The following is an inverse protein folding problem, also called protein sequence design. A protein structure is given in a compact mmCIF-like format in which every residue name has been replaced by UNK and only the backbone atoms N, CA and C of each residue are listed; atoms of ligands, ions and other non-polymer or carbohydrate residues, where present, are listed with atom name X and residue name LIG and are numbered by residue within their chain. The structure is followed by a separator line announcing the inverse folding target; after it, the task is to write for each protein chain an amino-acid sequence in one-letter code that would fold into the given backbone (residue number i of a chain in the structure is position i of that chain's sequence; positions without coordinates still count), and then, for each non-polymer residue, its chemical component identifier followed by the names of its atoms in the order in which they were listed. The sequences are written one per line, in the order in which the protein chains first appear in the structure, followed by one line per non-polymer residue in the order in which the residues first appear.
data_IF_040359533546
#
_entry.id   IF_040359533546
#
_cell.length_a   1.000
_cell.length_b   1.000
_cell.length_c   1.000
_cell.angle_alpha   90.00
_cell.angle_beta   90.00
_cell.angle_gamma   90.00
#
_symmetry.space_group_name_H-M   'P 1'
#
loop_
_entity.id
_entity.type
_entity.pdbx_description
1 polymer ?
#
# COMPACT_ATOMS: atom_id res chain seq x y z
N UNK A 1 -26.47 8.92 6.75
CA UNK A 1 -26.70 7.76 6.81
C UNK A 1 -26.51 6.68 5.14
N UNK A 2 -26.96 7.21 4.01
CA UNK A 2 -26.47 6.71 2.97
C UNK A 2 -25.11 6.51 2.53
N UNK A 3 -24.06 7.64 2.42
CA UNK A 3 -22.96 7.57 2.09
C UNK A 3 -22.04 6.56 2.64
N UNK A 4 -22.37 6.24 4.01
CA UNK A 4 -21.81 4.97 5.04
C UNK A 4 -21.90 3.80 4.41
N UNK A 5 -23.34 3.55 4.59
CA UNK A 5 -23.65 2.57 3.75
C UNK A 5 -23.11 2.39 2.35
N UNK A 6 -22.81 3.12 1.02
CA UNK A 6 -22.35 2.77 0.12
C UNK A 6 -20.90 2.70 0.28
N UNK A 7 -20.23 3.24 0.93
CA UNK A 7 -18.47 3.22 1.41
C UNK A 7 -18.58 1.54 1.51
N UNK A 8 -19.19 1.34 2.92
CA UNK A 8 -19.45 -0.20 3.02
C UNK A 8 -19.34 -1.41 2.13
N UNK A 9 -20.73 -0.96 1.63
CA UNK A 9 -20.88 -2.03 0.24
C UNK A 9 -19.53 -2.00 -1.14
N UNK A 10 -19.20 -0.82 -1.33
CA UNK A 10 -18.04 -0.80 -2.10
C UNK A 10 -17.17 -1.32 -1.64
N UNK A 11 -16.57 -1.41 -0.14
CA UNK A 11 -15.48 -1.73 0.55
C UNK A 11 -15.84 -3.63 0.69
N UNK A 12 -17.06 -3.83 0.92
CA UNK A 12 -17.31 -5.74 0.65
C UNK A 12 -17.38 -5.99 -0.81
N UNK A 13 -17.80 -5.75 -1.50
CA UNK A 13 -18.04 -5.98 -2.93
C UNK A 13 -16.58 -5.96 -3.23
N UNK A 14 -15.49 -4.88 -3.27
CA UNK A 14 -14.31 -4.78 -3.97
C UNK A 14 -13.36 -6.08 -2.96
N UNK A 15 -13.70 -6.23 -1.70
CA UNK A 15 -13.03 -7.36 -0.78
C UNK A 15 -13.37 -9.04 -1.27
N UNK A 16 -14.62 -9.53 -1.32
CA UNK A 16 -15.33 -10.54 -2.09
C UNK A 16 -15.25 -10.71 -3.27
N UNK A 17 -14.94 -9.40 -4.05
CA UNK A 17 -14.24 -9.89 -5.50
C UNK A 17 -12.99 -9.98 -5.58
N UNK A 18 -12.22 -9.61 -4.82
CA UNK A 18 -10.29 -9.91 -4.35
C UNK A 18 -10.66 -11.64 -4.22
N UNK A 19 -11.16 -12.00 -3.24
CA UNK A 19 -11.02 -13.50 -2.61
C UNK A 19 -11.64 -14.18 -3.84
N UNK A 20 -12.40 -13.87 -4.51
CA UNK A 20 -12.93 -15.03 -5.38
C UNK A 20 -12.52 -15.80 -6.01
N UNK A 21 -11.23 -15.44 -6.39
CA UNK A 21 -10.12 -15.80 -7.46
C UNK A 21 -8.47 -15.19 -7.17
N UNK A 22 -7.80 -15.31 -6.52
CA UNK A 22 -6.70 -14.80 -5.93
C UNK A 22 -5.74 -15.82 -6.69
N UNK A 23 -4.94 -15.36 -7.38
CA UNK A 23 -3.53 -16.31 -7.83
C UNK A 23 -2.50 -16.96 -6.92
N UNK A 24 -2.56 -16.49 -5.81
CA UNK A 24 -1.52 -17.17 -4.64
C UNK A 24 -2.97 -16.80 -3.47
N UNK A 25 -3.06 -17.51 -2.68
CA UNK A 25 -3.59 -17.11 -1.56
C UNK A 25 -2.66 -16.60 -0.57
N UNK A 26 -1.35 -16.96 -0.27
CA UNK A 26 -0.27 -16.76 1.12
C UNK A 26 -0.57 -14.98 0.37
N UNK A 27 0.33 -14.83 -0.81
CA UNK A 27 0.48 -13.37 -1.35
C UNK A 27 -1.03 -12.58 -1.12
N UNK A 28 -2.13 -13.06 -1.33
CA UNK A 28 -3.16 -12.09 -1.40
C UNK A 28 -3.25 -12.09 0.24
N UNK A 29 -3.19 -12.90 1.18
CA UNK A 29 -3.15 -12.51 2.54
C UNK A 29 -2.42 -11.62 3.20
N UNK A 30 -0.79 -11.40 2.66
CA UNK A 30 -0.10 -10.40 2.70
C UNK A 30 -0.42 -8.91 2.65
N UNK A 31 -0.88 -9.13 1.28
CA UNK A 31 -1.40 -7.86 0.73
C UNK A 31 -2.55 -7.15 1.29
N UNK A 32 -3.90 -7.99 1.39
CA UNK A 32 -5.02 -7.75 2.07
C UNK A 32 -4.49 -7.58 3.73
N UNK A 33 -4.60 -8.36 4.85
CA UNK A 33 -4.29 -7.82 6.02
C UNK A 33 -4.24 -6.19 6.21
N UNK A 34 -3.47 -5.49 5.90
CA UNK A 34 -3.59 -3.80 6.13
C UNK A 34 -4.71 -3.40 5.61
N UNK A 35 -5.24 -3.58 4.74
CA UNK A 35 -6.99 -3.26 4.49
C UNK A 35 -7.87 -4.00 5.18
N UNK A 36 -7.70 -4.90 5.97
CA UNK A 36 -8.39 -6.07 6.77
C UNK A 36 -8.58 -4.98 8.24
N UNK A 37 -7.22 -4.89 8.35
CA UNK A 37 -6.86 -4.26 9.90
C UNK A 37 -7.43 -2.23 9.90
N UNK A 38 -7.71 -2.54 9.20
CA UNK A 38 -8.15 -0.29 8.78
C UNK A 38 -9.48 -0.70 8.99
N UNK A 39 -10.73 -1.50 8.56
CA UNK A 39 -12.15 -1.73 9.25
C UNK A 39 -12.00 -2.13 10.57
N UNK A 40 -11.77 -2.72 11.54
CA UNK A 40 -11.95 -2.45 12.82
C UNK A 40 -11.08 -1.18 13.58
N UNK A 41 -10.01 -0.56 13.20
CA UNK A 41 -9.42 0.66 13.73
C UNK A 41 -10.78 1.48 13.60
N UNK A 42 -11.18 1.28 12.08
CA UNK A 42 -11.78 2.80 12.22
C UNK A 42 -13.10 2.80 12.58
N UNK A 43 -13.61 1.14 12.53
CA UNK A 43 -15.28 0.72 13.26
C UNK A 43 -14.66 0.97 15.17
N UNK A 44 -13.99 0.69 15.87
CA UNK A 44 -13.34 1.18 17.31
C UNK A 44 -12.91 2.73 17.13
N UNK A 45 -11.99 3.23 16.55
CA UNK A 45 -11.89 4.75 16.67
C UNK A 45 -12.74 5.70 16.41
N UNK A 46 -14.21 5.26 15.62
CA UNK A 46 -15.16 6.43 15.10
C UNK A 46 -15.65 7.00 16.29
N UNK A 47 -15.92 6.66 17.42
CA UNK A 47 -16.47 6.88 18.64
C UNK A 47 -15.99 8.17 19.54
N UNK A 48 -14.54 7.37 19.21
CA UNK A 48 -13.80 8.30 20.46
C UNK A 48 -12.68 9.51 19.31
N UNK A 49 -12.35 9.05 18.19
CA UNK A 49 -11.75 10.15 16.61
C UNK A 49 -12.21 9.98 15.39
N UNK A 50 -13.39 10.78 15.56
CA UNK A 50 -14.17 10.23 13.84
C UNK A 50 -13.12 11.11 12.92
N UNK A 51 -13.12 10.55 12.11
CA UNK A 51 -11.81 11.19 10.63
C UNK A 51 -12.53 11.77 10.29
N UNK A 52 -12.26 12.94 9.19
CA UNK A 52 -12.85 13.70 8.18
C UNK A 52 -13.30 12.27 7.14
N UNK A 53 -14.79 13.24 6.27
CA UNK A 53 -15.20 12.75 5.15
C UNK A 53 -13.87 12.16 4.05
N UNK A 54 -12.83 13.17 4.02
CA UNK A 54 -11.41 12.83 3.20
C UNK A 54 -10.85 11.49 3.06
N UNK A 55 -10.46 11.96 4.86
CA UNK A 55 -9.81 10.36 5.39
C UNK A 55 -10.53 9.07 5.45
N UNK A 56 -11.58 9.39 5.41
CA UNK A 56 -12.34 7.95 5.15
C UNK A 56 -12.51 7.66 3.72
N UNK A 57 -12.64 8.72 2.89
CA UNK A 57 -12.65 8.03 1.05
C UNK A 57 -10.74 7.67 0.53
N UNK A 58 -10.15 8.22 1.29
CA UNK A 58 -8.77 7.84 1.32
C UNK A 58 -8.43 6.95 1.30
N UNK A 59 -8.62 6.34 2.56
CA UNK A 59 -8.64 4.86 2.99
C UNK A 59 -9.30 3.74 2.59
N UNK A 60 -10.89 4.31 2.01
CA UNK A 60 -11.56 3.29 1.03
C UNK A 60 -10.77 3.23 -0.82
N UNK A 61 -10.30 4.09 -0.65
CA UNK A 61 -9.36 3.96 -2.20
C UNK A 61 -8.37 3.18 -1.91
N UNK A 62 -7.90 3.92 -0.89
CA UNK A 62 -6.22 2.60 -0.49
C UNK A 62 -6.42 0.92 -0.22
N UNK A 63 -7.66 0.89 0.13
CA UNK A 63 -8.42 -0.70 0.96
C UNK A 63 -8.70 -1.30 -0.66
N UNK A 64 -9.39 -0.60 -1.60
CA UNK A 64 -9.61 -0.99 -2.96
C UNK A 64 -8.53 -1.10 -3.51
N UNK A 65 -7.33 -0.12 -3.83
CA UNK A 65 -5.79 -0.42 -4.31
C UNK A 65 -5.42 -1.87 -3.73
N UNK A 66 -5.07 -1.82 -2.41
CA UNK A 66 -4.89 -3.17 -1.78
C UNK A 66 -5.58 -4.42 -2.47
N UNK A 67 -6.75 -4.46 -2.20
CA UNK A 67 -7.71 -5.56 -2.96
C UNK A 67 -7.28 -5.82 -4.31
N UNK A 68 -7.41 -4.86 -5.39
CA UNK A 68 -7.11 -5.10 -6.73
C UNK A 68 -5.37 -5.94 -6.82
N UNK A 69 -4.52 -5.41 -5.84
CA UNK A 69 -2.79 -6.21 -6.22
C UNK A 69 -3.45 -7.24 -5.50
N UNK A 70 -3.83 -7.89 -4.30
CA UNK A 70 -3.94 -8.72 -3.65
C UNK A 70 -4.59 -10.17 -4.82
N UNK A 71 -5.66 -9.63 -6.27
CA UNK A 71 -5.56 -10.44 -6.45
C UNK A 71 -5.43 -10.55 -7.45
N UNK A 72 -4.87 -10.25 -8.18
CA UNK A 72 -3.75 -10.10 -9.47
C UNK A 72 -2.32 -10.09 -9.18
N UNK A 73 -1.97 -10.14 -8.18
CA UNK A 73 -0.43 -10.14 -8.12
C UNK A 73 -0.18 -8.69 -8.32
N UNK A 74 0.36 -7.92 -8.21
CA UNK A 74 0.89 -6.74 -8.43
C UNK A 74 1.81 -6.91 -9.92
N UNK A 75 2.05 -8.09 -10.23
CA UNK A 75 2.29 -8.56 -11.66
C UNK A 75 1.82 -8.10 -13.20
N UNK A 76 0.55 -8.48 -12.70
CA UNK A 76 -0.43 -8.65 -14.00
C UNK A 76 -1.72 -7.71 -13.45
N UNK A 77 -1.72 -6.49 -13.20
CA UNK A 77 -3.24 -5.89 -12.95
C UNK A 77 -3.58 -5.06 -14.63
N UNK A 78 -4.84 -6.15 -15.50
CA UNK A 78 -4.64 -5.40 -17.19
C UNK A 78 -5.01 -3.89 -17.42
N UNK A 79 -5.32 -3.35 -16.42
CA UNK A 79 -6.12 -2.00 -16.38
C UNK A 79 -5.36 -1.25 -16.61
N UNK A 80 -4.18 -1.37 -15.86
CA UNK A 80 -2.78 -0.27 -16.23
C UNK A 80 -1.66 -1.23 -17.28
N UNK A 81 -1.93 -1.96 -18.04
CA UNK A 81 -1.24 -2.61 -18.71
C UNK A 81 -1.40 -1.59 -20.37
N UNK A 82 -3.01 -1.69 -20.22
CA UNK A 82 -3.66 -0.43 -21.05
C UNK A 82 -2.92 1.08 -21.13
N UNK A 83 -2.92 1.50 -19.80
CA UNK A 83 -2.42 2.71 -19.38
C UNK A 83 -0.49 3.08 -19.44
N UNK A 84 0.46 1.59 -18.98
CA UNK A 84 1.18 1.38 -19.93
C UNK A 84 1.25 1.59 -21.35
N UNK A 85 0.86 0.90 -22.08
CA UNK A 85 0.93 0.85 -23.76
C UNK A 85 0.69 2.10 -23.71
N UNK A 86 -0.65 2.86 -23.48
CA UNK A 86 -0.73 4.30 -23.83
C UNK A 86 0.52 5.83 -23.71
N UNK A 87 1.10 4.88 -22.61
CA UNK A 87 3.01 5.98 -21.84
C UNK A 87 3.61 5.29 -22.27
N UNK A 88 4.03 4.21 -23.19
CA UNK A 88 4.96 4.20 -23.98
C UNK A 88 6.31 3.00 -22.97
N UNK A 89 5.89 2.51 -21.93
CA UNK A 89 6.27 2.18 -20.50
C UNK A 89 6.06 1.12 -20.56
N UNK A 90 7.38 0.40 -20.62
CA UNK A 90 7.63 -1.04 -20.64
C UNK A 90 8.09 -1.94 -19.31
N UNK A 91 7.68 -0.94 -18.62
CA UNK A 91 7.92 -2.08 -17.26
C UNK A 91 6.06 -2.08 -16.17
N UNK A 92 6.28 -2.93 -15.57
CA UNK A 92 5.11 -2.73 -14.60
C UNK A 92 4.79 -1.53 -13.70
N UNK A 93 4.12 -0.54 -14.44
CA UNK A 93 4.15 0.60 -13.27
C UNK A 93 2.86 0.12 -12.00
N UNK A 94 1.77 -1.04 -11.63
CA UNK A 94 1.34 -1.07 -10.81
C UNK A 94 2.10 -0.80 -9.53
N UNK A 95 2.83 -1.53 -9.43
CA UNK A 95 3.84 -1.14 -8.15
C UNK A 95 4.50 0.19 -8.13
N UNK A 96 4.82 0.92 -8.58
CA UNK A 96 4.36 2.48 -8.49
C UNK A 96 3.68 3.74 -8.39
N UNK A 97 2.56 2.66 -8.37
CA UNK A 97 1.34 3.32 -7.84
C UNK A 97 0.53 3.01 -6.59
N UNK A 98 0.84 1.23 -6.38
CA UNK A 98 0.95 1.10 -4.98
C UNK A 98 1.80 1.87 -3.66
N UNK A 99 2.89 2.02 -4.31
CA UNK A 99 3.58 2.86 -3.66
C UNK A 99 3.77 4.35 -3.32
N UNK A 100 3.18 4.84 -4.54
CA UNK A 100 2.78 6.60 -4.72
C UNK A 100 1.12 6.73 -3.22
N UNK A 101 0.27 5.55 -3.69
CA UNK A 101 -0.79 5.09 -3.02
C UNK A 101 -0.36 5.30 -1.54
N UNK A 102 0.41 4.44 -1.51
CA UNK A 102 1.09 3.95 0.31
C UNK A 102 1.76 5.26 0.77
N UNK A 103 2.69 5.99 -0.28
CA UNK A 103 3.15 7.41 0.36
C UNK A 103 1.85 8.30 0.88
N UNK A 104 1.24 8.53 -0.38
CA UNK A 104 0.78 9.60 -0.35
C UNK A 104 -0.75 9.59 0.76
N UNK A 105 -1.48 8.85 0.96
CA UNK A 105 -2.49 8.30 1.49
C UNK A 105 -2.09 8.58 3.20
N UNK A 106 -1.25 7.85 3.72
CA UNK A 106 -0.39 8.00 4.95
C UNK A 106 -0.57 9.22 5.36
N UNK A 107 0.00 9.50 4.58
CA UNK A 107 1.26 11.02 4.75
C UNK A 107 -0.39 11.87 5.38
N UNK A 108 -1.34 12.01 4.43
CA UNK A 108 -2.33 13.15 4.44
C UNK A 108 -3.39 12.16 6.07
N UNK A 109 -3.20 11.16 6.51
CA UNK A 109 -3.72 10.46 7.44
C UNK A 109 -2.89 11.21 8.53
N UNK A 110 -1.39 10.89 8.41
CA UNK A 110 -0.91 11.16 9.73
C UNK A 110 -0.82 12.52 10.05
N UNK A 111 -1.15 13.07 9.19
CA UNK A 111 -0.74 14.54 9.14
C UNK A 111 -2.17 15.10 10.06
N UNK A 112 -3.37 14.79 9.58
CA UNK A 112 -4.98 14.75 10.14
C UNK A 112 -4.38 14.38 11.87
N UNK A 113 -3.78 13.01 12.19
CA UNK A 113 -3.66 13.19 13.37
C UNK A 113 -3.18 14.05 14.10
N UNK A 114 -1.56 14.32 13.87
CA UNK A 114 -1.25 15.22 14.50
C UNK A 114 -2.07 16.65 14.70
N UNK A 115 -2.82 17.17 13.76
CA UNK A 115 -2.93 17.92 14.06
C UNK A 115 -4.58 18.05 15.12
N UNK A 116 -5.28 16.27 14.61
CA UNK A 116 -6.42 16.57 15.55
C UNK A 116 -6.40 16.07 16.90
N UNK A 117 -4.95 15.46 17.56
CA UNK A 117 -4.77 15.24 18.51
C UNK A 117 -3.18 16.62 19.37
N UNK A 118 -3.29 17.80 18.66
CA UNK A 118 -2.51 18.29 18.86
C UNK A 118 -1.10 18.33 19.38
N UNK A 119 -0.59 17.64 18.39
CA UNK A 119 0.50 17.42 18.66
C UNK A 119 1.11 18.08 17.71
N UNK A 120 0.93 18.65 16.94
CA UNK A 120 1.73 19.45 16.05
C UNK A 120 1.12 20.93 15.61
N UNK A 121 1.07 22.11 15.73
CA UNK A 121 0.13 23.31 14.93
C UNK A 121 0.40 22.97 13.06
N UNK A 122 -0.70 23.59 12.23
CA UNK A 122 -0.73 23.90 11.00
C UNK A 122 0.25 24.22 10.53
N UNK A 123 1.01 23.77 9.26
CA UNK A 123 2.32 24.64 9.13
C UNK A 123 3.15 24.07 8.25
N UNK A 124 4.29 24.19 8.01
CA UNK A 124 5.05 23.26 7.44
C UNK A 124 6.09 21.95 7.76
N UNK A 125 6.65 22.84 9.20
CA UNK A 125 6.85 21.15 9.98
C UNK A 125 5.51 20.34 10.40
N UNK A 126 4.45 20.52 10.35
CA UNK A 126 3.32 19.20 10.55
C UNK A 126 3.63 18.22 9.33
N UNK A 127 3.77 19.04 7.64
CA UNK A 127 3.55 18.82 6.77
C UNK A 127 5.80 17.58 6.61
N UNK A 128 6.44 18.20 6.98
CA UNK A 128 7.43 17.65 6.42
C UNK A 128 7.47 16.43 7.52
N UNK A 129 7.25 16.52 9.31
CA UNK A 129 7.25 15.43 9.88
C UNK A 129 5.98 14.73 9.64
N UNK A 130 5.30 14.76 8.61
CA UNK A 130 3.92 13.76 8.39
C UNK A 130 4.65 13.04 7.56
N UNK A 131 5.14 13.47 6.19
CA UNK A 131 6.43 12.78 5.23
C UNK A 131 7.34 11.80 6.24
N UNK A 132 8.23 12.48 7.10
CA UNK A 132 8.94 12.09 7.64
C UNK A 132 8.46 10.57 8.49
N UNK A 133 7.58 10.52 8.90
CA UNK A 133 6.90 9.72 9.73
C UNK A 133 6.56 8.39 8.45
N UNK A 134 6.02 8.74 7.95
CA UNK A 134 5.46 7.98 6.29
C UNK A 134 7.08 7.33 5.33
N UNK A 135 7.62 7.69 5.57
CA UNK A 135 8.78 7.02 4.91
C UNK A 135 9.34 6.32 5.95
N UNK A 136 9.48 6.91 7.12
CA UNK A 136 9.81 5.76 7.97
C UNK A 136 9.36 4.59 8.04
N UNK A 137 8.28 4.33 8.07
CA UNK A 137 6.77 3.64 8.01
C UNK A 137 7.52 2.93 6.62
N UNK A 138 7.51 3.38 5.48
CA UNK A 138 7.68 2.37 4.68
C UNK A 138 9.29 1.96 4.62
N UNK A 139 9.97 2.34 5.25
CA UNK A 139 11.28 1.87 5.16
C UNK A 139 11.32 0.56 6.09
N UNK A 140 10.87 0.81 7.44
CA UNK A 140 10.23 -0.22 8.28
C UNK A 140 9.68 -1.67 7.82
N UNK A 141 8.47 -0.88 6.68
CA UNK A 141 8.18 -2.16 5.96
C UNK A 141 8.79 -3.17 5.21
N UNK A 142 9.93 -2.42 4.55
CA UNK A 142 10.58 -2.96 3.21
C UNK A 142 11.90 -4.52 4.25
N UNK A 143 12.21 -3.32 5.76
CA UNK A 143 13.14 -3.67 6.49
C UNK A 143 12.67 -5.63 6.61
N UNK A 144 11.01 -5.37 7.01
CA UNK A 144 9.94 -6.70 7.67
C UNK A 144 10.04 -7.47 5.81
N UNK A 145 9.74 -7.59 5.48
CA UNK A 145 9.94 -8.03 3.63
C UNK A 145 11.38 -8.64 3.22
N UNK A 146 12.43 -7.89 3.59
CA UNK A 146 13.50 -8.33 3.64
C UNK A 146 13.80 -9.42 4.25
N UNK A 147 13.46 -9.33 5.87
CA UNK A 147 13.16 -10.44 7.08
C UNK A 147 12.66 -12.05 6.92
N UNK A 148 11.31 -11.88 6.13
CA UNK A 148 10.72 -12.54 5.22
C UNK A 148 11.78 -13.53 4.32
N UNK A 149 12.28 -12.65 3.42
CA UNK A 149 13.02 -12.88 2.45
C UNK A 149 13.98 -14.00 2.80
N UNK A 150 15.05 -13.45 3.76
CA UNK A 150 15.82 -13.82 4.58
C UNK A 150 15.82 -15.02 5.07
N UNK A 151 14.39 -15.68 6.11
CA UNK A 151 14.13 -16.69 6.79
C UNK A 151 13.28 -17.75 5.90
N UNK A 152 12.84 -17.23 4.44
CA UNK A 152 11.89 -18.24 3.60
C UNK A 152 12.99 -18.96 2.23
N UNK A 153 14.71 -18.38 2.87
CA UNK A 153 15.71 -19.37 2.18
C UNK A 153 15.21 -19.42 0.28
N UNK A 154 14.75 -18.22 0.04
CA UNK A 154 14.53 -17.66 -1.41
C UNK A 154 15.66 -16.48 -1.45
N UNK A 155 16.65 -17.22 -2.56
CA UNK A 155 17.67 -16.30 -2.72
C UNK A 155 18.00 -15.10 -2.46
N UNK A 156 18.55 -14.54 -1.64
CA UNK A 156 18.97 -12.81 -1.08
C UNK A 156 19.79 -13.15 -3.08
N UNK A 157 19.96 -13.30 -4.38
CA UNK A 157 20.59 -13.21 -4.82
C UNK A 157 19.69 -12.34 -6.02
N UNK A 158 18.52 -12.38 -5.95
CA UNK A 158 17.34 -12.00 -7.01
C UNK A 158 16.83 -9.93 -6.61
N UNK A 159 17.71 -10.02 -5.20
CA UNK A 159 17.71 -8.59 -5.06
C UNK A 159 18.94 -7.85 -4.84
N UNK A 160 19.78 -8.58 -4.80
CA UNK A 160 21.15 -8.05 -5.30
C UNK A 160 21.68 -7.94 -6.39
N UNK A 161 20.99 -8.51 -7.47
CA UNK A 161 21.26 -8.05 -9.05
C UNK A 161 20.91 -6.76 -9.36
N UNK A 162 20.33 -5.32 -8.67
CA UNK A 162 19.89 -4.53 -9.50
C UNK A 162 21.43 -3.63 -8.76
N UNK A 163 22.42 -4.50 -7.83
CA UNK A 163 24.30 -3.45 -7.77
C UNK A 163 24.24 -3.76 -8.58
N UNK A 164 24.87 -3.61 -9.61
CA UNK A 164 25.65 -3.77 -10.94
C UNK A 164 27.18 -3.85 -10.80
N UNK A 165 27.88 -5.12 -11.12
CA UNK A 165 29.36 -5.24 -11.23
C UNK A 165 28.89 -6.67 -12.31
N UNK A 166 29.88 -6.45 -13.31
CA UNK A 166 30.73 -7.05 -14.10
C UNK A 166 31.98 -7.75 -14.04
N UNK A 167 31.40 -9.26 -13.14
CA UNK A 167 33.07 -9.80 -12.87
C UNK A 167 33.10 -10.73 -13.94
N UNK A 168 33.63 -10.77 -15.68
CA UNK A 168 34.02 -11.49 -16.28
C UNK A 168 35.23 -12.12 -15.55
N UNK A 169 35.59 -13.39 -15.20
CA UNK A 169 36.62 -14.25 -15.00
C UNK A 169 36.37 -15.71 -15.25
N UNK A 170 36.98 -15.55 -16.55
CA UNK A 170 38.00 -16.75 -17.53
C UNK A 170 37.47 -17.96 -17.18
N UNK A 171 36.60 -18.84 -18.23
CA UNK A 171 37.22 -20.20 -17.87
C UNK A 171 38.81 -20.71 -18.31
N UNK A 172 39.30 -21.44 -18.07
CA UNK A 172 39.93 -22.95 -18.09
C UNK A 172 41.54 -21.89 -18.56
#
# INVERSE_FOLDING_TARGET
MQKRVIWMAIYLLVLFWSVSNPKDMFTWWLEAIPALIALPILFFSRKSFPLTTLAYALILVHCCVLFVGARYTYAEVPLFDWLAQVMGSERNNYDKVGHFAQGFIPVILAREIFIRKQVMQIGAWCQFLAVCFVLAFSAFYELIEWWVAAASGENAEAFLGTQGYPRHTLES
#
